data_IF_256241488439
#
_entry.id   IF_256241488439
#
_cell.length_a   1.000
_cell.length_b   1.000
_cell.length_c   1.000
_cell.angle_alpha   90.00
_cell.angle_beta   90.00
_cell.angle_gamma   90.00
#
_symmetry.space_group_name_H-M   'P 1'
#
loop_
_entity.id
_entity.type
_entity.pdbx_description
1 polymer ?
#
# COMPACT_ATOMS: atom_id res chain seq x y z
N UNK A 1 7.79 -30.01 -26.58
CA UNK A 1 8.46 -28.37 -27.23
C UNK A 1 7.23 -28.21 -27.29
N UNK A 2 7.56 -26.44 -27.05
CA UNK A 2 5.63 -25.66 -27.30
C UNK A 2 6.61 -24.27 -28.73
N UNK A 3 5.32 -23.78 -28.95
CA UNK A 3 5.62 -22.89 -30.06
C UNK A 3 5.07 -21.35 -29.78
N UNK A 4 5.81 -19.96 -29.50
CA UNK A 4 4.99 -18.99 -29.09
C UNK A 4 5.18 -18.10 -30.56
N UNK A 5 3.88 -17.54 -31.04
CA UNK A 5 4.06 -16.85 -32.04
C UNK A 5 2.87 -15.03 -31.44
N UNK A 6 4.13 -14.12 -31.63
CA UNK A 6 3.39 -12.79 -31.11
C UNK A 6 3.75 -12.24 -32.46
N UNK A 7 2.67 -11.39 -32.60
CA UNK A 7 2.36 -10.28 -33.66
C UNK A 7 1.71 -8.92 -32.99
N UNK A 8 3.05 -8.42 -32.78
CA UNK A 8 3.04 -6.75 -32.42
C UNK A 8 2.60 -6.19 -34.82
N UNK A 9 2.50 -4.55 -34.31
CA UNK A 9 2.14 -3.75 -35.41
C UNK A 9 3.64 -3.47 -36.17
N UNK A 10 5.03 -4.36 -36.07
CA UNK A 10 5.95 -3.87 -36.82
C UNK A 10 6.20 -5.49 -37.45
N UNK A 11 5.43 -6.63 -36.61
CA UNK A 11 5.91 -8.10 -37.72
C UNK A 11 5.34 -9.04 -37.06
N UNK A 12 5.22 -10.14 -37.45
CA UNK A 12 5.27 -11.61 -36.39
C UNK A 12 6.50 -12.26 -36.21
N UNK A 13 6.72 -12.55 -35.05
CA UNK A 13 7.55 -13.51 -34.50
C UNK A 13 7.28 -14.69 -34.26
N UNK A 14 8.56 -15.72 -33.89
CA UNK A 14 7.87 -17.55 -33.58
C UNK A 14 9.20 -17.55 -32.99
N UNK A 15 8.82 -18.12 -31.36
CA UNK A 15 9.60 -18.71 -30.81
C UNK A 15 9.21 -20.44 -30.58
N UNK A 16 10.27 -21.09 -30.44
CA UNK A 16 10.17 -22.47 -30.25
C UNK A 16 11.29 -23.20 -29.11
N UNK A 17 10.36 -23.81 -28.10
CA UNK A 17 10.97 -23.78 -26.70
C UNK A 17 10.63 -24.43 -26.07
N UNK A 18 11.44 -24.53 -24.43
CA UNK A 18 10.40 -25.20 -23.95
C UNK A 18 9.25 -23.98 -22.75
N UNK A 19 8.01 -24.80 -22.17
CA UNK A 19 7.06 -23.91 -21.53
C UNK A 19 8.07 -22.51 -20.78
N UNK A 20 8.95 -23.28 -19.97
CA UNK A 20 9.86 -21.97 -18.77
C UNK A 20 9.87 -21.10 -19.60
N UNK A 21 10.58 -21.39 -21.17
CA UNK A 21 11.26 -20.17 -21.57
C UNK A 21 10.60 -19.31 -22.45
N UNK A 22 9.42 -19.79 -22.77
CA UNK A 22 8.34 -19.23 -23.40
C UNK A 22 7.72 -18.85 -22.78
N UNK A 23 7.60 -18.75 -21.21
CA UNK A 23 7.00 -17.62 -20.19
C UNK A 23 8.08 -16.35 -19.94
N UNK A 24 8.92 -16.55 -20.04
CA UNK A 24 9.92 -15.54 -20.06
C UNK A 24 10.11 -14.79 -20.92
N UNK A 25 9.43 -15.00 -22.49
CA UNK A 25 10.17 -14.63 -23.75
C UNK A 25 8.31 -13.80 -23.21
N UNK A 26 7.27 -13.98 -23.05
CA UNK A 26 5.74 -13.58 -22.76
C UNK A 26 5.68 -12.50 -22.39
N UNK A 27 6.61 -12.26 -20.81
CA UNK A 27 6.74 -11.36 -20.01
C UNK A 27 7.66 -10.23 -20.52
N UNK A 28 8.65 -10.18 -20.77
CA UNK A 28 9.62 -9.71 -21.66
C UNK A 28 8.74 -8.84 -22.29
N UNK A 29 8.15 -9.50 -23.31
CA UNK A 29 6.97 -8.73 -24.64
C UNK A 29 6.00 -8.38 -24.16
N UNK A 30 5.53 -8.36 -22.78
CA UNK A 30 4.03 -7.70 -22.22
C UNK A 30 4.90 -6.31 -21.39
N UNK A 31 6.07 -6.44 -20.93
CA UNK A 31 6.99 -5.18 -20.58
C UNK A 31 7.25 -4.43 -21.73
N UNK A 32 7.16 -5.22 -22.76
CA UNK A 32 7.74 -3.68 -23.69
C UNK A 32 6.89 -3.18 -24.47
N UNK A 33 5.52 -4.12 -24.39
CA UNK A 33 4.34 -3.05 -25.18
C UNK A 33 3.87 -2.17 -24.58
N UNK A 34 3.92 -2.65 -23.02
CA UNK A 34 3.43 -1.63 -21.99
C UNK A 34 4.31 -0.52 -21.89
N UNK A 35 5.89 -0.49 -22.33
CA UNK A 35 6.92 0.54 -22.41
C UNK A 35 6.82 1.67 -23.59
N UNK A 36 6.09 1.50 -24.70
CA UNK A 36 5.92 2.51 -24.89
C UNK A 36 4.55 3.28 -24.86
N UNK A 37 4.60 3.00 -23.82
CA UNK A 37 3.45 4.37 -23.07
C UNK A 37 4.71 4.70 -21.94
N UNK A 38 5.47 4.61 -21.34
CA UNK A 38 6.03 4.82 -20.64
C UNK A 38 7.53 5.21 -20.74
N UNK A 39 7.95 6.05 -22.01
CA UNK A 39 9.21 6.69 -22.02
C UNK A 39 9.43 7.57 -20.80
N UNK A 40 9.11 7.49 -19.59
CA UNK A 40 9.43 8.13 -18.77
C UNK A 40 10.01 7.70 -17.52
N UNK A 41 10.97 6.84 -17.32
CA UNK A 41 11.80 5.87 -16.73
C UNK A 41 12.83 5.67 -16.69
N UNK A 42 13.42 5.93 -17.74
CA UNK A 42 14.79 5.93 -17.98
C UNK A 42 15.73 6.71 -16.44
N UNK A 43 15.97 5.70 -15.24
CA UNK A 43 17.39 5.87 -14.34
C UNK A 43 17.05 5.19 -13.45
N UNK A 44 18.48 4.17 -13.51
CA UNK A 44 18.62 3.46 -12.24
C UNK A 44 17.69 1.98 -11.96
N UNK A 45 18.63 1.12 -12.38
CA UNK A 45 19.64 0.61 -11.12
C UNK A 45 20.11 -0.54 -12.27
N UNK A 46 21.89 -0.61 -11.82
CA UNK A 46 22.60 -1.24 -11.14
C UNK A 46 22.49 -1.46 -9.70
N UNK A 47 22.12 -2.77 -9.55
CA UNK A 47 22.71 -3.53 -7.87
C UNK A 47 20.95 -3.50 -7.22
N UNK A 48 20.41 -4.38 -6.66
CA UNK A 48 19.90 -4.32 -5.64
C UNK A 48 18.25 -5.28 -6.17
N UNK A 49 18.01 -6.38 -5.98
CA UNK A 49 17.05 -6.93 -6.04
C UNK A 49 15.91 -6.07 -5.85
N UNK A 50 15.07 -5.37 -6.34
CA UNK A 50 14.06 -4.69 -6.36
C UNK A 50 12.92 -5.62 -6.34
N UNK A 51 12.34 -6.05 -5.00
CA UNK A 51 11.26 -6.41 -4.93
C UNK A 51 9.83 -5.92 -4.78
N UNK A 52 9.13 -6.37 -5.60
CA UNK A 52 8.02 -6.24 -6.64
C UNK A 52 6.89 -5.82 -5.82
N UNK A 53 6.19 -4.99 -6.33
CA UNK A 53 4.42 -4.29 -5.30
C UNK A 53 3.66 -5.54 -5.17
N UNK A 54 3.48 -6.42 -6.02
CA UNK A 54 3.06 -7.51 -6.02
C UNK A 54 3.87 -8.77 -5.23
N UNK A 55 4.84 -8.67 -4.62
CA UNK A 55 5.21 -9.80 -4.10
C UNK A 55 5.37 -9.31 -2.69
N UNK A 56 5.11 -8.04 -2.02
CA UNK A 56 5.08 -7.21 -0.73
C UNK A 56 3.53 -7.38 -0.64
N UNK A 57 2.47 -7.10 -2.02
CA UNK A 57 1.04 -7.15 -1.45
C UNK A 57 0.65 -8.97 -0.73
N UNK A 58 1.61 -9.78 -1.61
CA UNK A 58 1.67 -11.99 -0.59
C UNK A 58 2.02 -11.59 0.64
N UNK A 59 2.75 -10.42 1.15
CA UNK A 59 3.24 -10.46 2.54
C UNK A 59 2.35 -9.66 3.59
N UNK A 60 0.90 -9.21 2.71
CA UNK A 60 0.12 -8.30 3.42
C UNK A 60 -0.26 -8.28 4.81
N UNK A 61 0.02 -7.76 5.82
CA UNK A 61 -0.33 -7.82 7.50
C UNK A 61 -2.06 -7.88 7.05
N UNK A 62 -2.79 -9.18 8.36
CA UNK A 62 -4.20 -9.13 8.12
C UNK A 62 -4.20 -7.78 9.38
N UNK A 63 -5.60 -7.37 8.69
CA UNK A 63 -6.54 -6.44 9.81
C UNK A 63 -6.31 -6.39 11.48
N UNK A 64 -6.59 -7.56 11.90
CA UNK A 64 -5.75 -7.77 13.27
C UNK A 64 -4.57 -7.58 13.34
N UNK A 65 -3.44 -8.26 12.85
CA UNK A 65 -1.82 -7.68 12.87
C UNK A 65 -1.96 -5.35 13.22
N UNK A 66 -2.51 -5.20 12.11
CA UNK A 66 -2.54 -3.49 11.53
C UNK A 66 -3.31 -3.15 12.90
N UNK A 67 -4.76 -3.71 13.47
CA UNK A 67 -5.48 -3.21 14.36
C UNK A 67 -4.11 -3.07 15.89
N UNK A 68 -3.56 -4.21 16.28
CA UNK A 68 -2.98 -4.75 17.13
C UNK A 68 -2.20 -3.39 17.31
N UNK A 69 -1.06 -3.54 16.02
CA UNK A 69 -0.18 -2.70 16.49
C UNK A 69 -0.55 -1.15 16.49
N UNK A 70 -1.65 -1.00 15.23
CA UNK A 70 -2.03 0.48 15.93
C UNK A 70 -2.45 0.96 17.13
N UNK A 71 -2.91 0.09 17.61
CA UNK A 71 -2.93 -0.34 19.39
C UNK A 71 -2.01 0.17 20.04
N UNK A 72 -0.72 -0.35 19.60
CA UNK A 72 0.42 -0.58 20.52
C UNK A 72 0.86 0.83 20.75
N UNK A 73 0.64 1.93 19.73
CA UNK A 73 1.14 3.22 20.15
C UNK A 73 0.70 4.28 20.61
N UNK A 74 1.41 4.97 21.37
CA UNK A 74 0.79 6.22 22.13
C UNK A 74 -0.26 6.92 21.35
N UNK A 75 -0.89 7.20 21.43
CA UNK A 75 -2.44 7.57 20.97
C UNK A 75 -2.79 7.07 19.82
N UNK A 76 -2.72 5.71 19.49
CA UNK A 76 -2.84 5.06 18.29
C UNK A 76 -1.87 5.73 17.31
N UNK A 77 -1.05 6.86 17.27
CA UNK A 77 -0.02 7.30 16.51
C UNK A 77 0.31 6.66 15.10
N UNK A 78 0.14 6.71 14.10
CA UNK A 78 0.48 5.96 12.71
C UNK A 78 0.93 6.89 11.45
N UNK A 79 1.53 6.51 10.94
CA UNK A 79 1.73 6.93 9.74
C UNK A 79 1.92 5.43 8.59
N UNK A 80 1.65 5.58 7.30
CA UNK A 80 1.77 4.42 6.11
C UNK A 80 2.91 4.18 6.07
N UNK A 81 4.62 4.66 6.16
CA UNK A 81 5.80 4.54 5.75
C UNK A 81 6.07 4.13 7.37
N UNK A 82 5.68 4.01 8.70
CA UNK A 82 6.23 3.30 10.28
C UNK A 82 5.41 2.35 9.57
N UNK A 83 4.15 1.86 9.37
CA UNK A 83 3.69 0.72 8.94
C UNK A 83 4.20 -0.30 7.92
N UNK A 84 4.71 0.57 7.18
CA UNK A 84 5.90 0.31 5.92
C UNK A 84 6.57 -0.80 6.71
N UNK A 85 7.88 0.04 7.29
CA UNK A 85 8.91 -0.52 7.74
C UNK A 85 8.73 -1.29 8.71
N UNK A 86 7.47 -1.40 9.81
CA UNK A 86 6.99 -2.57 10.59
C UNK A 86 6.93 -4.11 10.09
N UNK A 87 5.69 -3.66 9.13
CA UNK A 87 5.43 -5.04 8.31
C UNK A 87 6.62 -5.38 7.06
N UNK A 88 7.35 -4.73 6.13
CA UNK A 88 7.56 -4.85 5.07
C UNK A 88 9.35 -5.00 4.94
N UNK A 89 9.83 -4.33 6.41
CA UNK A 89 11.36 -3.84 7.11
C UNK A 89 11.77 -2.66 5.42
N UNK A 90 10.85 -2.09 5.10
CA UNK A 90 11.34 -0.95 4.34
C UNK A 90 9.80 0.03 4.23
N UNK A 91 10.07 1.20 4.28
CA UNK A 91 9.32 2.43 4.17
C UNK A 91 8.58 2.43 2.71
N UNK A 92 7.10 2.37 2.41
CA UNK A 92 6.59 2.22 1.16
C UNK A 92 5.95 3.43 0.94
N UNK A 93 6.73 3.60 -0.46
CA UNK A 93 6.43 5.06 -1.30
C UNK A 93 5.35 5.08 -1.85
N UNK A 94 4.31 6.16 -2.01
CA UNK A 94 3.06 5.66 -3.18
C UNK A 94 3.79 5.62 -4.66
N UNK A 95 5.08 5.99 -5.02
CA UNK A 95 5.24 6.46 -6.14
C UNK A 95 6.05 5.47 -6.43
N UNK A 96 6.83 4.27 -5.17
CA UNK A 96 7.89 3.30 -5.32
C UNK A 96 6.68 1.74 -5.54
N UNK A 97 5.55 1.80 -4.55
CA UNK A 97 4.87 0.43 -4.42
C UNK A 97 3.57 1.69 -4.83
N UNK A 98 3.04 1.39 -5.64
CA UNK A 98 1.35 2.49 -5.50
C UNK A 98 -0.21 1.68 -5.41
N UNK A 99 0.39 0.01 -5.71
CA UNK A 99 -0.70 -0.72 -5.07
C UNK A 99 -0.61 -0.88 -3.66
N UNK A 100 0.36 -1.15 -3.57
CA UNK A 100 0.67 -1.64 -2.08
C UNK A 100 0.00 -0.22 -0.68
N UNK A 101 0.62 0.74 -1.40
CA UNK A 101 0.41 1.74 -0.79
C UNK A 101 -1.35 2.16 -0.88
N UNK A 102 -1.98 2.14 -1.79
CA UNK A 102 -3.47 2.15 -1.84
C UNK A 102 -4.00 0.93 -0.94
N UNK A 103 -3.44 -0.19 -0.59
CA UNK A 103 -4.15 -0.94 -0.22
C UNK A 103 -3.89 -0.99 1.31
N UNK A 104 -2.86 -0.87 1.82
CA UNK A 104 -2.48 -0.23 2.79
C UNK A 104 -3.46 0.85 3.41
N UNK A 105 -2.97 1.76 3.03
CA UNK A 105 -4.25 3.11 3.43
C UNK A 105 -5.29 2.76 3.56
N UNK A 106 -5.78 1.74 2.59
CA UNK A 106 -7.27 1.33 2.69
C UNK A 106 -7.74 0.45 4.09
N UNK A 107 -6.56 -1.12 4.51
CA UNK A 107 -6.88 -1.55 5.51
C UNK A 107 -6.20 -0.80 6.66
N UNK A 108 -5.91 0.66 6.68
CA UNK A 108 -5.64 1.27 7.93
C UNK A 108 -6.72 2.13 8.21
N UNK A 109 -7.40 2.55 7.43
CA UNK A 109 -8.97 3.13 6.94
C UNK A 109 -9.98 2.59 8.10
N UNK A 110 -9.83 1.07 7.72
CA UNK A 110 -10.59 0.24 8.25
C UNK A 110 -10.20 -0.27 9.90
N UNK A 111 -8.81 -0.33 9.84
CA UNK A 111 -8.59 -0.11 11.51
C UNK A 111 -8.44 0.99 12.41
N UNK A 112 -9.14 2.74 11.79
CA UNK A 112 -9.33 3.84 12.55
C UNK A 112 -10.47 3.50 12.67
N UNK A 113 -11.51 3.28 12.00
CA UNK A 113 -12.89 2.89 12.33
C UNK A 113 -13.28 2.39 13.13
N UNK A 114 -12.54 1.13 13.10
CA UNK A 114 -12.52 -0.19 14.00
C UNK A 114 -12.87 1.09 15.68
N UNK A 115 -11.19 1.37 15.52
CA UNK A 115 -10.81 1.70 16.87
C UNK A 115 -11.82 2.81 17.05
N UNK A 116 -11.76 4.23 16.23
CA UNK A 116 -13.16 5.28 16.76
C UNK A 116 -14.01 4.90 17.52
N UNK A 117 -15.02 3.65 16.89
CA UNK A 117 -15.93 3.04 16.94
C UNK A 117 -15.66 2.62 18.28
N UNK A 118 -14.73 1.80 19.17
CA UNK A 118 -14.46 0.77 20.06
C UNK A 118 -13.92 1.99 21.47
N UNK A 119 -13.05 3.06 21.20
CA UNK A 119 -12.82 3.67 21.88
C UNK A 119 -12.78 5.78 21.96
N UNK A 120 -14.20 5.36 21.33
CA UNK A 120 -15.45 6.49 21.39
C UNK A 120 -14.15 7.88 20.95
N UNK A 121 -13.61 7.65 20.05
CA UNK A 121 -13.29 9.37 19.18
C UNK A 121 -12.78 8.87 18.12
N UNK A 122 -12.26 10.04 18.07
CA UNK A 122 -11.70 9.93 16.30
C UNK A 122 -10.50 10.73 16.06
N UNK A 123 -9.69 9.74 14.53
CA UNK A 123 -8.17 10.37 14.34
C UNK A 123 -8.34 11.22 13.65
N UNK A 124 -7.34 12.09 14.31
CA UNK A 124 -7.37 13.60 13.62
C UNK A 124 -6.07 13.08 12.41
N UNK A 125 -6.09 14.24 11.29
CA UNK A 125 -5.01 13.76 9.89
C UNK A 125 -4.20 15.10 10.93
N UNK A 126 -2.76 14.93 11.66
CA UNK A 126 -1.79 16.23 11.39
C UNK A 126 -0.87 15.85 10.22
N UNK A 127 -0.60 16.93 9.83
CA UNK A 127 0.94 17.26 8.86
C UNK A 127 2.12 16.53 9.36
N UNK A 128 2.45 15.38 8.88
CA UNK A 128 3.89 15.10 10.07
C UNK A 128 5.26 15.79 9.19
N UNK A 129 5.62 15.41 10.24
CA UNK A 129 7.76 16.41 10.18
C UNK A 129 7.92 16.28 8.95
N UNK A 130 8.18 14.83 8.18
CA UNK A 130 8.44 14.93 6.66
C UNK A 130 7.30 14.99 5.62
N UNK A 131 8.05 15.86 4.51
CA UNK A 131 6.77 16.12 3.78
C UNK A 131 6.56 15.60 2.79
N UNK A 132 5.01 15.69 2.86
CA UNK A 132 3.62 15.05 2.06
C UNK A 132 4.00 14.16 2.85
N UNK A 133 4.08 13.18 4.07
CA UNK A 133 3.03 12.05 4.87
C UNK A 133 1.75 12.54 5.89
N UNK A 134 0.66 11.98 5.55
CA UNK A 134 -0.33 11.62 6.29
C UNK A 134 -0.16 11.23 7.96
N UNK A 135 -0.15 11.63 8.56
CA UNK A 135 -0.04 10.72 9.91
C UNK A 135 -1.37 11.33 10.64
N UNK A 136 -1.43 10.15 11.24
CA UNK A 136 -3.07 10.08 12.18
C UNK A 136 -3.00 9.86 13.46
N UNK A 137 -3.69 10.39 14.55
CA UNK A 137 -3.31 10.69 16.08
C UNK A 137 -4.79 10.60 16.71
N UNK A 138 -5.02 9.38 17.35
CA UNK A 138 -6.43 9.44 18.19
C UNK A 138 -6.57 10.93 18.76
N UNK A 139 -7.61 10.95 19.05
CA UNK A 139 -8.11 11.78 20.25
C UNK A 139 -9.25 11.01 20.63
N UNK A 140 -9.76 11.02 21.86
CA UNK A 140 -11.10 10.81 22.66
C UNK A 140 -12.02 11.62 22.25
N UNK A 141 -13.39 12.13 22.39
CA UNK A 141 -14.20 12.54 22.69
C UNK A 141 -14.74 12.83 24.21
N UNK A 142 -14.71 13.87 24.26
CA UNK A 142 -14.32 14.75 26.26
C UNK A 142 -15.86 14.12 26.20
N UNK A 143 -16.03 13.72 27.31
CA UNK A 143 -17.54 13.14 28.16
C UNK A 143 -18.41 14.89 28.14
N UNK A 144 -17.68 16.00 28.42
CA UNK A 144 -18.04 17.21 28.13
C UNK A 144 -19.13 17.65 27.50
N UNK A 145 -19.70 16.93 26.05
CA UNK A 145 -20.86 17.09 25.63
C UNK A 145 -22.27 15.79 26.07
N UNK A 146 -21.27 15.24 26.61
CA UNK A 146 -22.98 14.68 27.41
C UNK A 146 -23.69 15.16 28.60
N UNK A 147 -23.14 15.91 29.27
CA UNK A 147 -23.56 16.48 30.61
C UNK A 147 -24.94 17.25 30.24
N UNK A 148 -24.52 18.33 29.05
CA UNK A 148 -25.58 19.26 28.58
C UNK A 148 -27.04 18.82 28.31
N UNK A 149 -27.52 17.68 28.02
CA UNK A 149 -29.15 17.08 28.06
C UNK A 149 -29.39 16.10 29.21
N UNK A 150 -29.07 16.40 29.72
CA UNK A 150 -29.56 15.62 31.48
C UNK A 150 -29.82 16.44 32.46
N UNK A 151 -30.12 18.03 32.06
CA UNK A 151 -30.03 18.80 33.10
C UNK A 151 -31.07 20.25 32.42
N UNK A 152 -32.53 19.47 32.18
CA UNK A 152 -33.73 19.89 32.40
C UNK A 152 -35.06 19.56 33.44
N UNK A 153 -34.82 19.86 34.61
CA UNK A 153 -35.81 19.53 35.76
C UNK A 153 -36.75 20.01 34.86
N UNK A 154 -37.78 19.34 35.09
CA UNK A 154 -39.41 19.70 34.37
C UNK A 154 -40.12 20.40 35.88
#
# INVERSE_FOLDING_TARGET
MAKLRYSPATGLFEWEGTTEELVHIYDYLIERENTNTQRVTRNRHLHGFRVSDLELMGKMPTSDALFEYVLSKPRYEHDIKQVGEAFFGKQIKAREYPNLYRKLSYELEKVRKRIEKEKNGAFEQKKSTFRNLKKYIFKPLSRSLLSTYEQRPS
#
